data_IF_282422366214
#
_entry.id   IF_282422366214
#
_cell.length_a   1.000
_cell.length_b   1.000
_cell.length_c   1.000
_cell.angle_alpha   90.00
_cell.angle_beta   90.00
_cell.angle_gamma   90.00
#
_symmetry.space_group_name_H-M   'P 1'
#
loop_
_entity.id
_entity.type
_entity.pdbx_description
1 polymer ?
#
# COMPACT_ATOMS: atom_id res chain seq x y z
N UNK A 1 5.51 -38.98 20.28
CA UNK A 1 4.38 -38.53 20.41
C UNK A 1 5.44 -37.01 20.19
N UNK A 2 6.05 -36.68 21.45
CA UNK A 2 6.09 -35.46 22.16
C UNK A 2 6.93 -34.17 20.67
N UNK A 3 7.77 -35.47 19.64
CA UNK A 3 8.24 -34.37 18.63
C UNK A 3 7.64 -34.24 17.62
N UNK A 4 6.44 -35.50 17.48
CA UNK A 4 6.08 -34.90 15.97
C UNK A 4 4.83 -33.55 16.33
N UNK A 5 4.20 -33.73 17.57
CA UNK A 5 4.05 -31.93 17.85
C UNK A 5 5.01 -30.97 18.07
N UNK A 6 5.73 -31.43 18.68
CA UNK A 6 6.98 -30.26 18.41
C UNK A 6 7.58 -29.46 17.28
N UNK A 7 7.56 -30.37 15.82
CA UNK A 7 7.78 -29.97 14.48
C UNK A 7 6.65 -29.84 13.84
N UNK A 8 5.55 -30.01 14.73
CA UNK A 8 4.03 -29.06 13.62
C UNK A 8 3.90 -27.78 14.29
N UNK A 9 4.04 -27.72 15.51
CA UNK A 9 4.00 -26.16 15.93
C UNK A 9 5.26 -25.34 15.11
N UNK A 10 6.07 -25.86 15.61
CA UNK A 10 7.35 -25.23 15.14
C UNK A 10 7.49 -24.69 13.24
N UNK A 11 6.84 -25.85 12.42
CA UNK A 11 6.20 -25.35 10.58
C UNK A 11 5.18 -24.90 11.07
N UNK A 12 3.91 -24.65 11.74
CA UNK A 12 3.11 -23.88 11.64
C UNK A 12 3.36 -22.34 12.01
N UNK A 13 4.09 -22.34 13.08
CA UNK A 13 4.66 -20.76 13.10
C UNK A 13 5.27 -20.36 12.22
N UNK A 14 6.50 -21.16 11.69
CA UNK A 14 7.37 -20.45 10.10
C UNK A 14 6.00 -20.44 9.37
N UNK A 15 5.28 -20.89 9.04
CA UNK A 15 4.01 -20.69 7.65
C UNK A 15 3.46 -19.49 8.02
N UNK A 16 2.98 -19.33 8.99
CA UNK A 16 2.31 -18.28 9.65
C UNK A 16 3.02 -16.90 9.67
N UNK A 17 4.33 -17.35 10.38
CA UNK A 17 5.70 -16.17 9.86
C UNK A 17 5.51 -15.60 8.54
N UNK A 18 5.79 -16.31 7.33
CA UNK A 18 6.12 -16.32 6.49
C UNK A 18 4.94 -16.11 5.32
N UNK A 19 3.23 -16.38 5.49
CA UNK A 19 2.87 -15.63 5.28
C UNK A 19 2.12 -14.27 5.64
N UNK A 20 2.59 -13.86 6.86
CA UNK A 20 2.48 -12.75 7.35
C UNK A 20 3.42 -11.44 6.68
N UNK A 21 4.84 -11.99 6.34
CA UNK A 21 6.02 -11.22 5.99
C UNK A 21 5.76 -11.05 4.24
N UNK A 22 4.80 -11.93 3.73
CA UNK A 22 4.44 -12.16 1.76
C UNK A 22 3.03 -10.75 2.12
N UNK A 23 2.26 -10.89 3.09
CA UNK A 23 1.55 -10.29 2.96
C UNK A 23 1.61 -8.43 2.97
N UNK A 24 2.49 -8.39 4.40
CA UNK A 24 3.13 -7.26 4.52
C UNK A 24 4.22 -6.21 3.33
N UNK A 25 5.03 -7.54 2.69
CA UNK A 25 5.50 -6.90 1.80
C UNK A 25 4.59 -6.45 0.26
N UNK A 26 3.21 -6.92 0.17
CA UNK A 26 2.68 -6.70 -1.22
C UNK A 26 2.09 -5.27 -0.58
N UNK A 27 1.60 -5.44 0.72
CA UNK A 27 1.01 -4.12 1.21
C UNK A 27 2.06 -2.70 0.95
N UNK A 28 3.05 -2.75 1.30
CA UNK A 28 4.52 -1.93 1.36
C UNK A 28 4.72 -1.50 -0.15
N UNK A 29 4.43 -2.83 -1.03
CA UNK A 29 4.48 -2.70 -2.33
C UNK A 29 3.35 -1.69 -3.25
N UNK A 30 2.33 -2.00 -3.14
CA UNK A 30 0.76 -1.22 -2.89
C UNK A 30 0.67 0.47 -2.03
N UNK A 31 1.40 0.55 -1.89
CA UNK A 31 2.10 1.95 -1.35
C UNK A 31 3.34 2.27 -2.04
N UNK A 32 3.62 1.76 -2.61
CA UNK A 32 4.69 2.34 -3.63
C UNK A 32 4.06 2.76 -4.90
N UNK A 33 3.46 1.82 -5.34
CA UNK A 33 2.27 2.34 -7.02
C UNK A 33 1.74 3.83 -6.55
N UNK A 34 0.71 3.62 -5.32
CA UNK A 34 0.42 5.03 -5.21
C UNK A 34 0.73 5.77 -4.78
N UNK A 35 2.19 5.75 -4.57
CA UNK A 35 3.22 7.45 -4.65
C UNK A 35 3.68 7.68 -5.97
N UNK A 36 3.91 6.59 -6.67
CA UNK A 36 3.88 6.77 -7.85
C UNK A 36 3.09 7.02 -9.34
N UNK A 37 1.40 6.74 -8.54
CA UNK A 37 0.51 7.39 -9.39
C UNK A 37 0.28 9.00 -8.90
N UNK A 38 0.55 9.09 -7.64
CA UNK A 38 0.27 10.87 -7.05
C UNK A 38 1.38 11.47 -8.03
N UNK A 39 2.69 10.94 -8.03
CA UNK A 39 3.66 11.85 -8.62
C UNK A 39 3.47 11.88 -10.17
N UNK A 40 2.87 10.68 -10.72
CA UNK A 40 2.81 11.20 -12.28
C UNK A 40 1.25 11.85 -12.31
N UNK A 41 0.04 11.91 -11.54
CA UNK A 41 -0.78 12.63 -11.94
C UNK A 41 -0.60 14.11 -11.79
N UNK A 42 0.33 14.49 -10.75
CA UNK A 42 0.72 15.98 -10.78
C UNK A 42 1.61 16.58 -11.79
N UNK A 43 2.79 15.77 -12.32
CA UNK A 43 2.62 15.85 -13.47
C UNK A 43 2.10 16.00 -14.79
N UNK A 44 1.19 14.67 -15.09
CA UNK A 44 0.44 15.03 -16.10
C UNK A 44 -0.72 16.70 -16.47
N UNK A 45 -0.91 16.80 -14.65
CA UNK A 45 -1.74 17.84 -14.76
C UNK A 45 -1.50 19.47 -14.95
N UNK A 46 0.09 19.25 -14.42
CA UNK A 46 0.87 20.59 -14.30
C UNK A 46 1.29 20.68 -16.10
N UNK A 47 1.98 19.76 -16.45
CA UNK A 47 2.73 20.22 -17.68
C UNK A 47 1.60 19.99 -19.02
N UNK A 48 0.55 18.80 -19.06
CA UNK A 48 -0.33 18.79 -20.43
C UNK A 48 -1.46 19.65 -19.91
N UNK A 49 -1.82 19.66 -18.59
CA UNK A 49 -3.22 20.40 -18.84
C UNK A 49 -4.27 19.14 -18.44
N UNK A 50 -4.01 18.09 -18.45
CA UNK A 50 -4.66 16.74 -18.80
C UNK A 50 -6.11 17.10 -17.86
N UNK A 51 -7.44 17.10 -18.06
CA UNK A 51 -8.60 17.10 -17.25
C UNK A 51 -8.21 15.34 -16.73
N UNK A 52 -9.19 15.99 -15.16
CA UNK A 52 -8.78 14.32 -14.78
C UNK A 52 -9.15 13.05 -14.68
N UNK A 53 -10.23 13.18 -15.77
CA UNK A 53 -10.97 11.65 -16.62
C UNK A 53 -9.18 11.07 -17.07
N UNK A 54 -8.96 11.89 -18.12
CA UNK A 54 -7.71 11.65 -18.76
C UNK A 54 -6.76 11.02 -18.38
N UNK A 55 -6.33 11.61 -16.75
CA UNK A 55 -5.04 11.54 -16.01
C UNK A 55 -5.68 10.11 -15.50
N UNK A 56 -6.64 10.07 -15.01
CA UNK A 56 -7.18 8.81 -14.56
C UNK A 56 -7.51 7.35 -15.53
N UNK A 57 -8.02 7.91 -16.64
CA UNK A 57 -7.55 6.82 -17.80
C UNK A 57 -6.35 6.45 -18.15
N UNK A 58 -5.62 7.29 -18.56
CA UNK A 58 -3.95 6.65 -18.26
C UNK A 58 -3.20 5.97 -17.44
N UNK A 59 -3.49 6.55 -16.14
CA UNK A 59 -2.74 6.03 -14.96
C UNK A 59 -3.68 4.58 -15.02
N UNK A 60 -4.48 3.98 -14.95
CA UNK A 60 -5.60 2.94 -15.24
C UNK A 60 -4.23 1.92 -16.34
N UNK A 61 -3.94 2.41 -16.93
CA UNK A 61 -3.07 1.59 -18.29
C UNK A 61 -1.79 1.27 -17.76
N UNK A 62 -1.22 2.29 -16.88
CA UNK A 62 0.02 1.77 -15.95
C UNK A 62 0.13 0.90 -14.78
N UNK A 63 -0.91 1.65 -13.57
CA UNK A 63 -0.91 1.20 -12.35
C UNK A 63 -1.33 -0.37 -12.19
N UNK A 64 -0.44 -0.90 -11.41
CA UNK A 64 -1.01 -2.47 -11.09
C UNK A 64 -1.91 -2.43 -9.16
N UNK A 65 -2.53 -3.77 -9.26
CA UNK A 65 -2.60 -4.10 -7.98
C UNK A 65 -3.67 -3.32 -7.61
N UNK A 66 -4.04 -3.19 -6.22
CA UNK A 66 -4.97 -2.26 -5.92
C UNK A 66 -4.84 -0.80 -6.32
N UNK A 67 -3.77 -0.14 -6.65
CA UNK A 67 -3.95 0.91 -6.97
C UNK A 67 -4.28 1.02 -8.59
N UNK A 68 -4.20 0.07 -9.14
CA UNK A 68 -4.70 0.07 -10.29
C UNK A 68 -6.53 -0.27 -10.00
N UNK A 69 -7.03 -0.84 -9.35
CA UNK A 69 -8.07 -1.26 -9.41
C UNK A 69 -8.87 0.58 -8.19
N UNK A 70 -8.47 1.13 -7.64
CA UNK A 70 -8.62 2.19 -7.56
C UNK A 70 -9.01 3.40 -8.61
N UNK A 71 -7.79 3.58 -9.17
CA UNK A 71 -7.38 4.28 -10.19
C UNK A 71 -8.78 4.05 -11.84
N UNK A 72 -8.92 2.77 -11.53
CA UNK A 72 -9.64 2.24 -12.87
C UNK A 72 -11.03 2.49 -12.60
N UNK A 73 -11.25 2.79 -11.63
CA UNK A 73 -13.23 2.89 -10.95
C UNK A 73 -13.07 4.88 -10.99
N UNK A 74 -12.25 4.76 -10.44
CA UNK A 74 -12.43 6.20 -10.51
C UNK A 74 -12.14 7.17 -12.34
N UNK A 75 -11.84 6.45 -13.05
CA UNK A 75 -11.94 6.94 -14.76
C UNK A 75 -13.03 6.76 -14.75
N UNK A 76 -13.74 5.45 -14.43
CA UNK A 76 -14.70 4.80 -15.03
C UNK A 76 -16.27 6.02 -14.50
N UNK A 77 -15.81 6.71 -12.72
CA UNK A 77 -16.50 6.79 -12.46
C UNK A 77 -16.69 8.46 -12.80
N UNK A 78 -15.65 9.36 -13.07
CA UNK A 78 -15.71 10.65 -13.35
C UNK A 78 -16.32 10.74 -15.09
N UNK A 79 -16.40 9.53 -15.98
CA UNK A 79 -16.69 9.52 -17.22
C UNK A 79 -18.40 9.72 -16.91
N UNK A 80 -18.78 8.78 -16.07
CA UNK A 80 -19.91 8.80 -15.92
C UNK A 80 -20.75 9.91 -14.83
N UNK A 81 -19.98 11.01 -14.71
CA UNK A 81 -20.56 12.14 -14.05
C UNK A 81 -20.27 11.84 -12.62
N UNK A 82 -20.14 11.62 -11.77
CA UNK A 82 -20.15 11.00 -10.38
C UNK A 82 -19.12 12.25 -9.62
N UNK A 83 -19.68 12.39 -8.53
CA UNK A 83 -19.19 13.22 -7.74
C UNK A 83 -17.49 12.48 -6.91
N UNK A 84 -16.54 13.49 -7.49
CA UNK A 84 -15.34 12.85 -7.64
C UNK A 84 -14.87 12.53 -6.27
N UNK A 85 -15.12 12.98 -4.70
CA UNK A 85 -14.60 13.38 -3.86
C UNK A 85 -15.52 12.05 -3.13
N UNK A 86 -17.03 11.92 -3.39
CA UNK A 86 -17.87 10.69 -2.84
C UNK A 86 -16.93 9.81 -3.51
N UNK A 87 -16.90 9.81 -4.43
CA UNK A 87 -16.49 7.80 -5.28
C UNK A 87 -14.88 7.80 -5.05
N UNK A 88 -13.99 8.72 -4.81
CA UNK A 88 -12.36 8.56 -3.96
C UNK A 88 -13.04 8.36 -2.77
N UNK A 89 -13.49 8.74 -2.23
CA UNK A 89 -13.98 8.13 -0.44
C UNK A 89 -14.19 7.05 -0.45
N UNK A 90 -15.28 6.21 -1.22
CA UNK A 90 -15.65 5.09 -1.48
C UNK A 90 -15.03 3.82 -2.26
N UNK A 91 -14.02 4.76 -3.03
CA UNK A 91 -13.20 3.42 -3.69
C UNK A 91 -11.96 3.32 -3.00
N UNK A 92 -10.97 4.20 -2.15
CA UNK A 92 -10.48 4.19 -0.93
C UNK A 92 -10.64 3.46 0.03
N UNK A 93 -12.16 3.68 0.33
CA UNK A 93 -12.74 2.27 1.96
C UNK A 93 -12.84 0.72 1.14
N UNK A 94 -12.99 1.00 0.18
CA UNK A 94 -13.62 -0.32 -0.32
C UNK A 94 -11.84 -1.49 -0.73
N UNK A 95 -10.97 -0.90 -1.12
CA UNK A 95 -9.57 -0.68 -1.29
C UNK A 95 -8.99 -1.21 -0.28
N UNK A 96 -8.91 -0.49 0.88
CA UNK A 96 -8.07 -0.19 2.30
C UNK A 96 -8.75 -1.20 2.60
N UNK A 97 -9.68 -2.01 3.29
CA UNK A 97 -10.26 -2.90 3.69
C UNK A 97 -9.68 -4.11 3.54
N UNK A 98 -8.81 -4.54 2.30
CA UNK A 98 -8.54 -5.67 1.67
C UNK A 98 -7.07 -5.71 1.59
N UNK A 99 -6.19 -4.37 2.33
CA UNK A 99 -5.03 -4.14 2.21
C UNK A 99 -4.34 -3.91 3.47
N UNK A 100 -5.15 -3.94 4.24
CA UNK A 100 -4.48 -3.92 5.81
C UNK A 100 -3.63 -2.20 6.45
N UNK A 101 -3.75 -1.28 5.68
CA UNK A 101 -3.75 0.03 5.58
C UNK A 101 -3.45 0.56 7.29
N UNK A 102 -3.06 1.39 7.60
CA UNK A 102 -3.27 2.29 8.61
C UNK A 102 -4.17 3.21 8.64
N UNK A 103 -4.32 4.25 10.14
CA UNK A 103 -6.02 5.17 10.31
C UNK A 103 -4.86 6.02 9.12
N UNK A 104 -3.53 6.80 9.31
CA UNK A 104 -3.09 7.45 8.64
C UNK A 104 -2.57 7.62 7.75
N UNK A 105 -2.46 6.33 7.33
CA UNK A 105 -2.24 6.15 5.72
C UNK A 105 -3.70 6.40 5.51
N UNK A 106 -4.87 6.06 5.72
CA UNK A 106 -6.25 6.17 4.93
C UNK A 106 -6.48 7.90 5.14
N UNK A 107 -6.43 8.51 5.75
CA UNK A 107 -6.70 10.05 5.95
C UNK A 107 -5.87 10.63 5.20
N UNK A 108 -5.03 10.64 4.75
CA UNK A 108 -3.70 10.84 3.89
C UNK A 108 -4.83 10.90 2.40
N UNK A 109 -4.66 9.46 2.26
CA UNK A 109 -5.19 8.98 0.72
C UNK A 109 -6.62 9.45 0.91
N UNK A 110 -7.75 9.61 1.75
CA UNK A 110 -8.99 10.44 1.68
C UNK A 110 -8.81 11.46 1.41
N UNK A 111 -7.91 12.63 2.06
CA UNK A 111 -7.54 14.04 1.97
C UNK A 111 -6.96 14.05 0.40
N UNK A 112 -6.23 13.49 0.07
CA UNK A 112 -5.16 13.62 -1.10
C UNK A 112 -6.37 13.93 -2.50
N UNK A 113 -8.04 13.53 -2.28
CA UNK A 113 -9.16 13.72 -3.05
C UNK A 113 -9.20 15.59 -3.54
N UNK A 114 -9.16 16.09 -2.89
CA UNK A 114 -9.32 17.46 -2.57
C UNK A 114 -8.12 18.05 -3.35
N UNK A 115 -6.78 17.74 -3.16
CA UNK A 115 -6.10 18.12 -3.82
C UNK A 115 -5.47 17.79 -5.73
N UNK A 116 -6.78 17.09 -5.76
CA UNK A 116 -6.80 16.81 -7.55
C UNK A 116 -7.71 18.18 -7.89
N UNK A 117 -8.77 18.77 -6.94
CA UNK A 117 -9.61 19.92 -7.08
C UNK A 117 -9.30 21.18 -6.86
N UNK A 118 -8.53 21.76 -6.99
CA UNK A 118 -7.29 22.72 -6.51
C UNK A 118 -7.46 23.39 -8.19
N UNK A 119 -7.61 24.52 -7.77
CA UNK A 119 -8.16 25.79 -8.89
C UNK A 119 -6.87 25.73 -9.82
N UNK A 120 -5.43 26.03 -9.00
CA UNK A 120 -4.18 26.52 -10.01
C UNK A 120 -3.33 24.73 -9.96
N UNK A 121 -3.21 24.42 -11.21
CA UNK A 121 -2.48 23.39 -11.47
C UNK A 121 -0.91 23.26 -11.37
N UNK A 122 -0.48 24.55 -11.18
CA UNK A 122 0.99 24.32 -10.37
C UNK A 122 0.64 23.71 -8.50
N UNK A 123 -0.35 24.07 -7.70
CA UNK A 123 -0.58 23.96 -6.66
C UNK A 123 -0.87 22.51 -6.77
N UNK A 124 -1.95 21.91 -7.93
CA UNK A 124 -2.11 20.20 -7.58
C UNK A 124 -0.82 19.45 -7.54
N UNK A 125 0.03 19.72 -8.79
CA UNK A 125 1.18 19.43 -8.26
C UNK A 125 1.62 19.06 -7.15
N UNK A 126 2.17 20.62 -6.79
CA UNK A 126 3.15 20.66 -5.52
C UNK A 126 1.86 19.77 -4.30
N UNK A 127 0.90 19.66 -3.75
CA UNK A 127 0.10 19.46 -2.63
C UNK A 127 0.38 17.75 -3.52
N UNK A 128 -0.22 17.44 -4.38
CA UNK A 128 0.00 16.00 -4.89
C UNK A 128 1.59 15.26 -4.67
N UNK A 129 2.36 16.48 -4.65
CA UNK A 129 4.17 15.61 -4.39
C UNK A 129 4.71 15.83 -2.73
N UNK A 130 3.60 16.46 -1.84
CA UNK A 130 3.87 16.71 -1.02
C UNK A 130 2.90 15.54 -0.09
N UNK A 131 1.82 15.24 -0.81
CA UNK A 131 1.21 13.75 0.17
C UNK A 131 1.84 12.60 -0.12
N UNK A 132 2.63 12.43 -1.89
CA UNK A 132 3.09 11.08 -1.89
C UNK A 132 4.62 11.52 -1.16
N UNK A 133 5.09 12.04 -0.48
CA UNK A 133 6.36 12.53 -0.02
C UNK A 133 6.00 11.84 1.62
N UNK A 134 4.67 12.23 1.91
CA UNK A 134 4.38 11.86 3.27
C UNK A 134 4.12 10.74 3.38
N UNK A 135 3.38 9.56 2.08
CA UNK A 135 3.04 8.71 2.28
C UNK A 135 4.44 7.77 2.18
N UNK A 136 5.44 8.29 1.31
CA UNK A 136 6.80 7.72 1.03
C UNK A 136 7.60 7.39 2.53
N UNK A 137 7.31 8.63 3.67
CA UNK A 137 7.70 8.43 4.80
C UNK A 137 7.34 7.62 5.83
N UNK A 138 5.92 7.08 5.41
CA UNK A 138 5.09 6.10 5.97
C UNK A 138 5.73 4.64 5.41
N UNK A 139 6.00 4.63 4.09
CA UNK A 139 6.64 3.66 3.38
C UNK A 139 8.00 3.51 4.04
N UNK A 140 8.29 4.26 3.96
CA UNK A 140 9.99 3.87 4.59
C UNK A 140 9.76 3.37 6.55
N UNK A 141 8.95 4.28 7.03
CA UNK A 141 8.41 3.53 8.76
C UNK A 141 8.33 2.03 8.38
N UNK A 142 7.43 1.76 7.53
CA UNK A 142 6.93 0.53 7.32
C UNK A 142 7.91 -0.61 6.58
N UNK A 143 8.76 -0.18 6.20
CA UNK A 143 9.93 -1.10 5.48
C UNK A 143 10.82 -1.78 6.66
N UNK A 144 11.07 -0.38 7.27
CA UNK A 144 12.00 -0.63 8.03
C UNK A 144 11.50 -1.19 9.44
N UNK A 145 10.16 -1.36 9.91
CA UNK A 145 9.78 -2.09 10.92
C UNK A 145 9.39 -3.62 10.06
N UNK A 146 9.54 -4.09 8.82
CA UNK A 146 9.25 -5.43 8.59
C UNK A 146 11.10 -5.66 8.67
N UNK A 147 11.86 -4.92 8.04
CA UNK A 147 12.96 -5.83 8.27
C UNK A 147 13.33 -5.89 9.38
N UNK A 148 13.26 -5.21 10.58
CA UNK A 148 13.20 -6.22 12.24
C UNK A 148 12.69 -6.65 12.24
N UNK A 149 11.47 -7.04 11.83
CA UNK A 149 10.49 -8.15 12.32
C UNK A 149 10.94 -9.36 11.81
N UNK A 150 11.64 -9.09 10.74
CA UNK A 150 12.11 -10.15 9.70
C UNK A 150 13.75 -11.17 10.37
N UNK A 151 14.29 -10.06 10.61
CA UNK A 151 15.48 -10.57 11.15
C UNK A 151 15.19 -11.24 12.75
N UNK A 152 14.61 -10.36 13.24
CA UNK A 152 13.68 -11.13 14.51
C UNK A 152 13.32 -12.49 14.51
N UNK A 153 12.38 -12.56 13.58
CA UNK A 153 11.67 -14.06 12.84
C UNK A 153 12.76 -15.02 13.26
N UNK A 154 14.11 -14.67 12.05
CA UNK A 154 15.05 -15.68 11.68
C UNK A 154 15.75 -15.98 12.73
N UNK A 155 15.94 -15.03 13.57
CA UNK A 155 16.85 -15.44 14.77
C UNK A 155 16.09 -16.41 16.16
N UNK A 156 14.76 -15.93 16.33
CA UNK A 156 13.66 -16.57 17.01
C UNK A 156 13.70 -18.23 16.21
N UNK A 157 13.58 -18.62 14.78
CA UNK A 157 13.75 -19.57 14.46
C UNK A 157 14.82 -20.69 14.47
N UNK A 158 16.57 -19.80 14.67
CA UNK A 158 17.41 -20.45 14.77
C UNK A 158 17.74 -20.96 16.42
N UNK A 159 16.91 -20.13 17.31
CA UNK A 159 16.79 -20.52 18.74
C UNK A 159 15.96 -21.66 18.68
N UNK A 160 15.26 -21.71 18.30
CA UNK A 160 14.03 -22.72 18.28
C UNK A 160 14.73 -23.92 17.94
N UNK A 161 15.19 -23.91 16.50
CA UNK A 161 15.72 -24.92 16.37
C UNK A 161 17.22 -25.79 17.04
N UNK A 162 17.58 -24.41 17.66
CA UNK A 162 18.91 -25.20 18.18
C UNK A 162 18.37 -26.18 19.83
N UNK A 163 17.06 -25.53 20.60
CA UNK A 163 16.24 -26.12 21.72
C UNK A 163 15.77 -26.99 21.51
N UNK A 164 15.24 -27.27 20.17
CA UNK A 164 14.82 -28.60 19.50
C UNK A 164 15.94 -29.56 19.88
N UNK A 165 16.92 -29.47 18.79
CA UNK A 165 18.08 -30.27 18.94
C UNK A 165 18.71 -30.42 20.48
N UNK A 166 18.89 -29.76 21.31
CA UNK A 166 18.95 -30.08 22.64
C UNK A 166 18.31 -30.77 23.36
N UNK A 167 17.09 -30.68 23.26
CA UNK A 167 15.34 -31.55 23.63
C UNK A 167 15.55 -32.67 23.36
N UNK A 168 16.29 -32.86 21.41
CA UNK A 168 16.35 -34.20 21.11
C UNK A 168 17.49 -35.26 21.62
N UNK A 169 18.52 -34.99 22.27
CA UNK A 169 19.90 -35.30 22.47
C UNK A 169 19.67 -35.54 23.80
#
# INVERSE_FOLDING_TARGET
>A
MKLAAAVIIAGTLLSIGFCMETSRKETAKQLQELIRFLLFAGQEIEIRGSILEDVFTKASSITQGATKELVSRMAKRMAEGGDFLQEWSHAVNEVYRRMGWNEQEEELIIHCASDFLLFERGMVKEQLFFDAKQLSQLYEKRITKLGNECKLCRVLSFCAAAFLLILLW
#
